data_IF_637748901660
#
_entry.id   IF_637748901660
#
_cell.length_a   1.000
_cell.length_b   1.000
_cell.length_c   1.000
_cell.angle_alpha   90.00
_cell.angle_beta   90.00
_cell.angle_gamma   90.00
#
_symmetry.space_group_name_H-M   'P 1'
#
loop_
_entity.id
_entity.type
_entity.pdbx_description
1 polymer ?
#
# COMPACT_ATOMS: atom_id res chain seq x y z
N UNK A 1 -17.77 66.92 14.99
CA UNK A 1 -18.84 65.79 15.36
C UNK A 1 -18.39 64.79 13.68
N UNK A 2 -19.13 65.20 12.80
CA UNK A 2 -18.98 64.42 11.74
C UNK A 2 -18.03 63.94 11.29
N UNK A 3 -16.69 64.82 11.52
CA UNK A 3 -14.93 64.49 10.86
C UNK A 3 -14.45 63.72 11.51
N UNK A 4 -14.84 63.02 12.85
CA UNK A 4 -14.37 62.17 13.47
C UNK A 4 -15.18 61.20 13.45
N UNK A 5 -16.59 61.09 13.03
CA UNK A 5 -16.99 59.80 12.53
C UNK A 5 -16.81 59.31 11.30
N UNK A 6 -16.47 60.35 10.02
CA UNK A 6 -15.67 59.49 9.33
C UNK A 6 -14.43 58.54 9.54
N UNK A 7 -13.49 59.66 10.28
CA UNK A 7 -12.16 58.86 10.58
C UNK A 7 -12.31 57.43 11.15
N UNK A 8 -13.46 57.44 12.24
CA UNK A 8 -13.61 56.11 12.93
C UNK A 8 -14.02 55.58 11.87
N UNK A 9 -14.86 55.23 10.80
CA UNK A 9 -15.30 54.60 9.66
C UNK A 9 -13.88 54.22 8.73
N UNK A 10 -13.41 55.04 8.51
CA UNK A 10 -12.09 54.48 7.83
C UNK A 10 -10.89 53.87 8.42
N UNK A 11 -10.77 53.97 9.93
CA UNK A 11 -10.06 53.34 10.83
C UNK A 11 -10.77 51.81 10.32
N UNK A 12 -12.30 51.92 10.71
CA UNK A 12 -12.69 50.87 11.21
C UNK A 12 -12.88 49.60 9.54
N UNK A 13 -12.90 50.33 8.37
CA UNK A 13 -12.92 50.40 6.41
C UNK A 13 -11.40 49.56 6.67
N UNK A 14 -10.38 50.45 7.39
CA UNK A 14 -9.14 49.34 7.16
C UNK A 14 -8.57 48.62 7.72
N UNK A 15 -9.34 48.05 9.14
CA UNK A 15 -8.87 46.87 9.88
C UNK A 15 -9.64 45.84 9.45
N UNK A 16 -10.68 46.18 8.71
CA UNK A 16 -11.58 45.00 8.09
C UNK A 16 -10.45 44.47 6.76
N UNK A 17 -10.07 45.62 6.17
CA UNK A 17 -9.65 45.62 4.46
C UNK A 17 -8.05 44.81 5.29
N UNK A 18 -7.42 45.00 6.48
CA UNK A 18 -6.44 44.14 6.84
C UNK A 18 -6.45 42.92 7.86
N UNK A 19 -7.66 42.02 7.75
CA UNK A 19 -8.38 41.05 8.67
C UNK A 19 -8.94 40.27 7.64
N UNK A 20 -8.11 40.13 6.29
CA UNK A 20 -8.57 38.34 5.20
C UNK A 20 -6.69 38.35 4.55
N UNK A 21 -6.04 38.45 5.22
CA UNK A 21 -4.86 37.62 4.71
C UNK A 21 -4.57 36.73 5.38
N UNK A 22 -5.73 35.36 5.14
CA UNK A 22 -5.76 34.16 5.80
C UNK A 22 -4.96 33.26 5.08
N UNK A 23 -3.36 32.95 4.82
CA UNK A 23 -2.88 31.90 4.96
C UNK A 23 -3.39 30.76 3.41
N UNK A 24 -2.67 31.57 2.61
CA UNK A 24 -1.99 30.28 1.47
C UNK A 24 -0.48 29.85 1.38
N UNK A 25 -0.41 30.06 2.84
CA UNK A 25 1.29 29.56 2.83
C UNK A 25 0.91 28.69 4.25
N UNK A 26 -0.18 28.23 4.77
CA UNK A 26 -0.37 27.43 5.83
C UNK A 26 0.44 25.90 5.74
N UNK A 27 -0.49 25.62 4.67
CA UNK A 27 0.36 23.91 4.09
C UNK A 27 1.24 23.78 3.38
N UNK A 28 2.49 24.45 2.98
CA UNK A 28 3.45 24.25 2.04
C UNK A 28 3.73 22.67 2.52
N UNK A 29 4.14 21.87 1.24
CA UNK A 29 4.64 20.59 1.12
C UNK A 29 5.66 19.98 1.91
N UNK A 30 6.18 19.03 2.78
CA UNK A 30 6.80 18.87 3.26
C UNK A 30 7.84 18.07 2.20
N UNK A 31 9.25 17.75 2.88
CA UNK A 31 10.18 17.17 2.67
C UNK A 31 10.72 15.55 3.57
N UNK A 32 10.97 14.36 3.06
CA UNK A 32 11.68 13.56 4.12
C UNK A 32 12.54 12.84 3.04
N UNK A 33 13.66 12.24 2.90
CA UNK A 33 14.22 12.18 2.19
C UNK A 33 14.50 12.48 0.75
N UNK A 34 13.89 11.32 -0.03
CA UNK A 34 13.85 11.24 -1.42
C UNK A 34 12.40 12.24 -2.26
N UNK A 35 11.81 12.28 -0.89
CA UNK A 35 10.52 12.31 -1.09
C UNK A 35 10.18 13.52 -0.53
N UNK A 36 10.31 14.42 -1.89
CA UNK A 36 10.11 16.16 -1.94
C UNK A 36 9.07 16.78 -1.85
N UNK A 37 7.98 16.46 -1.72
CA UNK A 37 6.17 17.30 -2.02
C UNK A 37 5.64 16.26 -1.78
N UNK A 38 5.38 16.06 -0.33
CA UNK A 38 4.58 15.60 0.63
C UNK A 38 3.32 16.39 1.09
N UNK A 39 2.64 16.45 0.18
CA UNK A 39 1.05 17.23 0.75
C UNK A 39 -0.01 16.40 1.27
N UNK A 40 -1.15 17.65 1.26
CA UNK A 40 -2.35 16.50 1.20
C UNK A 40 -3.04 15.82 0.53
N UNK A 41 -3.07 14.39 0.71
CA UNK A 41 -3.83 14.27 2.31
C UNK A 41 -2.64 13.69 3.18
N UNK A 42 -1.57 13.97 2.92
CA UNK A 42 -0.63 13.14 3.71
C UNK A 42 0.11 14.02 4.69
N UNK A 43 0.42 13.68 5.65
CA UNK A 43 0.35 14.14 6.94
C UNK A 43 2.63 13.80 7.54
N UNK A 44 3.38 14.43 8.04
CA UNK A 44 4.42 14.00 8.75
C UNK A 44 4.21 14.03 10.20
N UNK A 45 4.59 12.81 10.85
CA UNK A 45 4.36 12.43 11.91
C UNK A 45 5.06 13.42 12.98
N UNK A 46 4.23 14.39 13.88
CA UNK A 46 4.60 15.03 14.54
C UNK A 46 4.57 16.88 14.39
N UNK A 47 3.85 17.03 12.68
CA UNK A 47 3.58 18.42 12.11
C UNK A 47 2.86 18.87 13.00
N UNK A 48 3.01 19.96 13.49
CA UNK A 48 1.87 20.62 14.63
C UNK A 48 0.39 21.44 14.05
N UNK A 49 0.51 21.74 12.55
CA UNK A 49 -0.17 22.39 11.39
C UNK A 49 -1.71 20.95 11.59
N UNK A 50 -1.99 21.69 11.84
CA UNK A 50 -3.58 20.18 12.45
C UNK A 50 -4.19 20.42 11.10
N UNK A 51 -4.53 21.17 10.22
CA UNK A 51 -5.27 21.66 8.82
C UNK A 51 -4.61 20.84 7.73
N UNK A 52 -2.82 20.53 7.70
CA UNK A 52 -2.62 20.30 6.64
C UNK A 52 -2.30 18.76 6.08
N UNK A 53 -3.16 17.67 6.45
CA UNK A 53 -3.38 16.52 6.51
C UNK A 53 -4.07 15.84 6.80
N UNK A 54 -4.36 14.50 6.90
CA UNK A 54 -5.41 13.65 7.62
C UNK A 54 -4.53 12.85 8.49
N UNK A 55 -5.33 12.21 9.76
CA UNK A 55 -4.80 11.23 10.46
C UNK A 55 -4.25 10.18 9.94
N UNK A 56 -5.27 9.43 9.72
CA UNK A 56 -5.29 8.22 8.59
C UNK A 56 -4.10 7.84 8.09
N UNK A 57 -3.44 9.81 6.96
CA UNK A 57 -2.11 9.26 6.06
C UNK A 57 -1.19 10.09 6.47
N UNK A 58 -0.71 9.26 7.62
CA UNK A 58 0.23 10.15 8.66
C UNK A 58 1.43 9.30 8.12
N UNK A 59 2.87 10.15 8.22
CA UNK A 59 3.74 9.05 7.53
C UNK A 59 4.95 9.68 8.52
N UNK A 60 5.52 8.44 9.13
CA UNK A 60 6.88 8.68 9.95
C UNK A 60 7.82 9.18 8.84
N UNK A 61 8.87 10.31 9.40
CA UNK A 61 10.15 10.48 9.08
C UNK A 61 11.85 10.21 9.67
N UNK A 62 11.71 8.91 9.46
CA UNK A 62 12.84 8.82 10.87
C UNK A 62 14.39 8.20 9.65
N UNK A 63 15.35 8.83 10.06
CA UNK A 63 16.36 8.49 9.59
C UNK A 63 16.41 9.23 8.21
N UNK A 64 15.75 10.45 7.69
CA UNK A 64 15.94 10.73 6.33
C UNK A 64 14.79 9.59 5.56
N UNK A 65 14.28 8.82 5.77
CA UNK A 65 13.68 7.80 5.48
C UNK A 65 11.90 7.85 5.79
N UNK A 66 11.20 8.20 4.74
CA UNK A 66 9.76 8.72 4.98
C UNK A 66 9.40 6.52 5.21
N UNK A 67 8.34 6.73 6.40
CA UNK A 67 7.65 5.24 6.92
C UNK A 67 6.58 5.60 6.56
N UNK A 68 5.72 4.68 6.44
CA UNK A 68 4.72 4.20 6.58
C UNK A 68 3.76 2.89 7.09
N UNK A 69 3.02 3.30 8.25
CA UNK A 69 2.66 1.88 9.65
C UNK A 69 1.48 1.58 8.97
N UNK A 70 1.42 0.09 8.98
CA UNK A 70 0.21 -0.38 8.36
C UNK A 70 0.12 -1.60 8.50
N UNK A 71 -0.82 -2.24 9.49
CA UNK A 71 -1.77 -3.33 10.09
C UNK A 71 -0.40 -4.07 10.35
N UNK A 72 0.30 -3.23 11.73
CA UNK A 72 1.32 -3.72 12.56
C UNK A 72 2.78 -4.34 12.08
N UNK A 73 3.27 -3.32 10.39
CA UNK A 73 4.13 -3.68 9.28
C UNK A 73 4.55 -2.00 9.46
N UNK A 74 5.70 -2.28 9.15
CA UNK A 74 6.37 -1.12 8.51
C UNK A 74 7.17 -0.70 7.51
N UNK A 75 6.71 -0.01 6.33
CA UNK A 75 7.07 0.13 4.73
C UNK A 75 7.86 1.74 4.66
N UNK A 76 8.75 1.32 4.11
CA UNK A 76 9.49 2.43 3.42
C UNK A 76 8.86 2.92 2.32
N UNK A 77 8.11 4.33 1.97
CA UNK A 77 7.68 5.01 0.70
C UNK A 77 8.61 5.38 0.18
N UNK A 78 8.59 4.66 -1.43
CA UNK A 78 9.36 4.69 -2.23
C UNK A 78 9.05 5.74 -2.96
N UNK A 79 7.43 6.20 -3.69
CA UNK A 79 7.14 7.58 -4.32
C UNK A 79 5.54 7.66 -3.88
N UNK A 80 5.20 8.73 -3.99
CA UNK A 80 3.87 8.87 -3.95
C UNK A 80 3.21 9.90 -5.12
N UNK A 81 2.35 9.35 -6.25
CA UNK A 81 1.73 9.43 -7.03
C UNK A 81 0.22 10.82 -6.78
N UNK A 82 0.35 12.05 -6.71
CA UNK A 82 -0.80 12.52 -6.28
C UNK A 82 -2.06 11.92 -7.63
N UNK A 83 -1.52 11.84 -8.97
CA UNK A 83 -1.92 11.99 -9.90
C UNK A 83 -3.25 10.62 -10.06
N UNK A 84 -2.75 9.90 -9.88
CA UNK A 84 -2.72 8.50 -9.79
C UNK A 84 -3.37 7.48 -8.19
N UNK A 85 -3.30 8.92 -7.28
CA UNK A 85 -3.91 8.20 -5.81
C UNK A 85 -3.50 7.39 -5.23
N UNK A 86 -2.32 6.65 -5.80
CA UNK A 86 -0.98 6.09 -5.71
C UNK A 86 0.36 6.32 -4.76
N UNK A 87 1.03 5.51 -3.84
CA UNK A 87 2.04 5.14 -3.34
C UNK A 87 2.58 3.40 -3.13
N UNK A 88 3.89 3.75 -3.54
CA UNK A 88 4.34 2.64 -3.58
C UNK A 88 5.66 2.66 -2.28
N UNK A 89 5.22 1.44 -1.71
CA UNK A 89 5.66 1.21 -0.44
C UNK A 89 6.58 -0.24 -0.71
N UNK A 90 7.86 -0.32 0.30
CA UNK A 90 8.22 -1.73 0.17
C UNK A 90 8.93 -2.16 1.73
N UNK A 91 8.76 -3.12 2.48
CA UNK A 91 8.65 -3.63 3.33
C UNK A 91 10.13 -3.24 4.20
N UNK A 92 10.26 -2.78 5.69
CA UNK A 92 11.82 -2.40 6.13
C UNK A 92 12.77 -3.30 6.34
N UNK A 93 12.13 -4.17 5.94
CA UNK A 93 13.11 -5.85 6.12
C UNK A 93 13.73 -6.25 5.39
N UNK A 94 13.74 -5.83 3.57
CA UNK A 94 14.26 -5.94 2.45
C UNK A 94 15.28 -4.39 2.67
N UNK A 95 16.09 -4.81 2.11
CA UNK A 95 17.38 -4.54 1.38
C UNK A 95 17.71 -4.05 -0.06
N UNK A 96 18.32 -3.42 -0.35
CA UNK A 96 18.62 -3.47 -1.67
C UNK A 96 20.38 -4.21 -1.73
N UNK A 97 20.73 -4.99 -2.82
CA UNK A 97 21.65 -5.63 -2.34
C UNK A 97 22.41 -6.64 -1.46
N UNK A 98 21.37 -7.45 -1.22
CA UNK A 98 21.42 -8.15 -0.12
C UNK A 98 20.30 -9.33 0.05
N UNK A 99 21.09 -10.34 -0.96
CA UNK A 99 19.26 -11.03 -1.16
C UNK A 99 19.04 -12.06 -0.24
N UNK A 100 19.67 -12.07 0.82
CA UNK A 100 19.30 -12.46 2.59
C UNK A 100 18.51 -12.03 3.33
N UNK A 101 18.35 -10.81 2.72
CA UNK A 101 16.97 -9.76 3.47
C UNK A 101 15.67 -10.63 2.95
N UNK A 102 15.07 -10.30 4.26
CA UNK A 102 13.52 -10.94 4.29
C UNK A 102 12.18 -10.09 4.66
N UNK A 103 11.26 -9.92 4.28
CA UNK A 103 10.00 -9.47 4.60
C UNK A 103 10.12 -8.90 5.71
N UNK A 104 9.81 -8.44 6.46
CA UNK A 104 9.62 -8.53 8.09
C UNK A 104 8.08 -8.84 8.54
N UNK A 105 6.91 -8.36 7.40
CA UNK A 105 5.78 -8.29 7.70
C UNK A 105 4.98 -8.62 6.52
N UNK A 106 3.94 -9.38 6.89
CA UNK A 106 3.09 -10.12 5.73
C UNK A 106 2.30 -9.26 5.29
N UNK A 107 2.05 -9.13 4.36
CA UNK A 107 1.11 -7.88 3.58
C UNK A 107 0.28 -8.36 2.30
N UNK A 108 -0.60 -8.82 2.38
CA UNK A 108 -1.65 -9.64 1.55
C UNK A 108 -3.29 -9.11 1.20
N UNK A 109 -3.73 -9.21 -0.31
CA UNK A 109 -5.15 -8.79 -0.07
C UNK A 109 -6.03 -9.15 0.77
N UNK A 110 -5.81 -9.81 1.66
CA UNK A 110 -7.25 -10.44 2.82
C UNK A 110 -6.25 -9.17 4.03
N UNK A 111 -5.35 -8.26 4.16
CA UNK A 111 -5.15 -7.34 5.05
C UNK A 111 -5.94 -5.67 4.54
N UNK A 112 -6.65 -6.03 3.31
CA UNK A 112 -7.50 -4.66 2.77
C UNK A 112 -8.82 -5.10 2.64
N UNK A 113 -9.54 -5.77 3.79
CA UNK A 113 -10.92 -6.11 3.87
C UNK A 113 -12.15 -5.10 4.32
N UNK A 114 -11.33 -3.47 5.33
CA UNK A 114 -12.30 -3.28 5.82
C UNK A 114 -12.75 -1.95 4.67
N UNK A 115 -13.60 -1.72 4.78
CA UNK A 115 -14.46 -0.13 3.61
C UNK A 115 -14.05 0.83 4.25
N UNK A 116 -13.34 0.88 5.32
CA UNK A 116 -12.83 2.39 6.17
C UNK A 116 -11.44 2.30 6.05
N UNK A 117 -10.36 1.01 5.28
CA UNK A 117 -9.59 1.23 5.23
C UNK A 117 -8.80 2.40 4.39
N UNK A 118 -8.26 3.16 4.87
CA UNK A 118 -7.51 4.19 4.35
C UNK A 118 -6.83 3.81 2.73
N UNK A 119 -6.14 2.98 2.79
CA UNK A 119 -5.22 2.43 1.63
C UNK A 119 -6.82 1.22 1.19
N UNK A 120 -6.11 1.20 -0.06
CA UNK A 120 -6.42 0.41 -1.05
C UNK A 120 -5.38 -0.61 -1.48
N UNK A 121 -5.59 -1.91 -2.18
CA UNK A 121 -4.55 -2.26 -2.62
C UNK A 121 -4.43 -2.23 -4.35
N UNK A 122 -5.59 -1.24 -4.95
CA UNK A 122 -6.46 -0.77 -6.47
C UNK A 122 -5.76 -1.90 -7.33
N UNK A 123 -7.15 -2.23 -7.71
CA UNK A 123 -7.63 -2.07 -8.96
C UNK A 123 -8.55 -0.93 -10.00
N UNK A 124 -7.80 -0.21 -10.46
CA UNK A 124 -8.54 1.01 -11.35
C UNK A 124 -9.78 0.85 -11.76
N UNK A 125 -10.38 -0.25 -11.81
CA UNK A 125 -11.68 -0.54 -12.62
C UNK A 125 -12.75 -0.92 -11.38
N UNK A 126 -12.05 -1.17 -10.14
CA UNK A 126 -13.26 -1.46 -9.18
C UNK A 126 -13.85 -2.32 -9.37
N UNK A 127 -13.75 -3.28 -10.12
CA UNK A 127 -14.20 -4.42 -10.58
C UNK A 127 -13.86 -5.63 -9.87
N UNK A 128 -15.02 -5.77 -8.64
CA UNK A 128 -14.95 -7.54 -7.83
C UNK A 128 -14.45 -8.57 -9.02
N UNK A 129 -13.25 -8.55 -9.16
CA UNK A 129 -13.29 -9.60 -10.08
C UNK A 129 -12.83 -10.63 -9.22
N UNK A 130 -12.48 -12.06 -9.73
CA UNK A 130 -12.81 -13.47 -9.07
C UNK A 130 -11.20 -13.58 -9.35
N UNK A 131 -10.17 -13.07 -9.79
CA UNK A 131 -9.12 -12.80 -10.67
C UNK A 131 -7.98 -11.83 -9.91
N UNK A 132 -8.00 -11.98 -8.64
CA UNK A 132 -6.61 -11.16 -8.41
C UNK A 132 -5.19 -10.87 -9.01
N UNK A 133 -5.16 -11.05 -10.29
CA UNK A 133 -3.85 -10.94 -10.70
C UNK A 133 -2.10 -10.80 -10.33
N UNK A 134 -2.28 -10.59 -9.29
CA UNK A 134 -1.37 -10.15 -8.17
C UNK A 134 -0.88 -11.31 -7.81
N UNK A 135 1.04 -11.37 -7.22
CA UNK A 135 2.08 -12.22 -7.09
C UNK A 135 1.68 -12.40 -5.80
N UNK A 136 1.83 -13.35 -5.53
CA UNK A 136 1.91 -13.62 -4.32
C UNK A 136 2.85 -14.40 -3.59
N UNK A 137 3.55 -13.86 -2.75
CA UNK A 137 5.08 -14.88 -2.22
C UNK A 137 4.94 -15.63 -1.18
N UNK A 138 4.86 -16.54 -1.13
CA UNK A 138 4.36 -17.28 0.68
C UNK A 138 5.53 -18.06 0.98
N UNK A 139 6.50 -17.35 1.53
CA UNK A 139 7.43 -18.37 2.62
C UNK A 139 7.34 -19.40 3.30
N UNK A 140 7.59 -20.84 3.00
CA UNK A 140 7.77 -21.70 3.64
C UNK A 140 8.88 -22.31 4.10
N UNK A 141 8.68 -23.04 5.10
CA UNK A 141 9.79 -23.91 5.90
C UNK A 141 9.44 -25.11 5.42
N UNK A 142 9.97 -25.88 4.89
CA UNK A 142 9.87 -27.41 4.51
C UNK A 142 10.99 -28.44 5.75
N UNK A 143 10.07 -29.35 6.56
CA UNK A 143 11.03 -29.75 7.48
C UNK A 143 12.31 -31.23 6.63
N UNK A 144 12.08 -31.59 5.10
CA UNK A 144 12.91 -32.26 4.67
C UNK A 144 12.64 -32.20 3.07
N UNK A 145 13.98 -32.33 2.32
CA UNK A 145 14.06 -31.94 0.63
C UNK A 145 13.16 -32.59 0.07
N UNK A 146 12.61 -34.24 0.51
CA UNK A 146 11.99 -34.82 -0.36
C UNK A 146 10.09 -34.40 -0.43
N UNK A 147 9.77 -33.75 0.46
CA UNK A 147 8.79 -32.79 0.49
C UNK A 147 8.07 -31.89 -1.00
N UNK A 148 9.15 -31.60 -1.50
CA UNK A 148 9.15 -30.95 -2.83
C UNK A 148 9.77 -31.54 -3.74
N UNK A 149 9.20 -31.91 -4.71
CA UNK A 149 9.51 -32.75 -5.74
C UNK A 149 10.07 -31.87 -6.84
N UNK A 150 10.84 -32.51 -7.72
CA UNK A 150 11.56 -31.48 -8.85
C UNK A 150 10.57 -30.93 -9.75
N UNK A 151 9.29 -31.32 -9.68
CA UNK A 151 8.33 -31.37 -10.80
C UNK A 151 7.17 -30.41 -10.45
N UNK A 152 7.27 -29.50 -9.06
CA UNK A 152 6.58 -28.81 -8.20
C UNK A 152 7.08 -27.14 -8.76
N UNK A 153 6.48 -26.87 -9.84
CA UNK A 153 6.77 -25.30 -10.68
C UNK A 153 6.61 -24.34 -9.79
N UNK A 154 5.77 -24.67 -8.31
CA UNK A 154 5.17 -23.20 -7.46
C UNK A 154 6.67 -22.86 -6.78
N UNK A 155 7.17 -23.60 -6.51
CA UNK A 155 8.08 -24.00 -5.32
C UNK A 155 9.81 -23.56 -6.16
N UNK A 156 10.35 -22.10 -5.29
CA UNK A 156 11.48 -21.56 -5.59
C UNK A 156 12.33 -21.87 -4.45
N UNK A 157 13.41 -22.41 -4.87
CA UNK A 157 14.72 -22.64 -3.62
C UNK A 157 15.39 -21.65 -3.55
N UNK A 158 15.42 -20.68 -1.82
CA UNK A 158 15.82 -19.89 -1.67
C UNK A 158 17.47 -19.85 -1.24
N UNK A 159 17.86 -21.03 -1.65
CA UNK A 159 19.29 -20.98 -1.62
C UNK A 159 19.80 -20.42 -3.06
N UNK A 160 21.13 -19.82 -3.22
CA UNK A 160 21.78 -19.64 -2.04
C UNK A 160 21.54 -18.20 -0.48
N UNK A 161 20.61 -17.59 -1.02
CA UNK A 161 20.67 -16.24 -0.51
C UNK A 161 19.75 -16.27 0.55
N UNK A 162 19.24 -17.25 1.53
CA UNK A 162 18.41 -17.37 2.86
C UNK A 162 19.05 -18.94 2.57
N UNK A 163 20.14 -18.90 4.04
CA UNK A 163 20.53 -20.18 4.75
C UNK A 163 19.82 -20.62 5.87
N UNK A 164 19.34 -21.97 6.46
CA UNK A 164 18.94 -22.40 7.35
C UNK A 164 19.15 -21.59 8.58
N UNK A 165 20.48 -20.64 8.77
CA UNK A 165 20.70 -20.03 9.76
C UNK A 165 19.91 -18.31 9.66
N UNK A 166 18.98 -18.19 8.65
CA UNK A 166 19.05 -17.00 8.56
C UNK A 166 17.02 -16.43 8.99
N UNK A 167 17.00 -18.08 9.45
CA UNK A 167 15.47 -17.94 9.87
C UNK A 167 15.43 -17.72 11.10
N UNK A 168 14.32 -16.79 11.68
CA UNK A 168 14.35 -16.14 12.79
C UNK A 168 13.96 -17.41 13.94
N UNK A 169 13.95 -18.63 13.20
CA UNK A 169 13.41 -19.45 14.03
C UNK A 169 13.41 -21.29 14.61
N UNK A 170 14.23 -21.74 13.89
CA UNK A 170 15.31 -23.07 14.07
C UNK A 170 16.40 -23.05 13.37
N UNK A 171 17.35 -23.77 14.13
CA UNK A 171 19.12 -23.53 13.60
C UNK A 171 19.17 -25.40 13.72
N UNK A 172 18.27 -26.38 13.82
CA UNK A 172 19.14 -27.68 14.01
C UNK A 172 18.08 -28.85 13.10
N UNK A 173 17.75 -28.21 12.18
CA UNK A 173 17.55 -29.28 10.96
C UNK A 173 17.52 -29.18 9.88
N UNK A 174 18.26 -29.70 8.84
CA UNK A 174 18.04 -29.53 7.47
C UNK A 174 16.48 -28.99 6.49
N UNK A 175 16.28 -28.08 7.18
CA UNK A 175 15.30 -26.88 6.96
C UNK A 175 15.32 -26.52 5.49
N UNK A 176 14.47 -26.81 4.46
CA UNK A 176 14.79 -26.13 3.29
C UNK A 176 14.00 -25.13 2.89
N UNK A 177 14.42 -23.80 3.06
CA UNK A 177 13.30 -22.87 2.86
C UNK A 177 13.14 -22.42 1.36
N UNK A 178 11.76 -22.87 0.71
CA UNK A 178 11.24 -22.26 -0.65
C UNK A 178 10.24 -21.35 -0.44
N UNK A 179 10.26 -20.29 -1.37
CA UNK A 179 8.96 -19.45 -1.87
C UNK A 179 8.35 -20.29 -2.74
N UNK A 180 6.75 -20.33 -2.07
CA UNK A 180 5.46 -20.54 -3.57
C UNK A 180 4.69 -19.40 -4.08
N UNK A 181 5.29 -19.55 -5.08
CA UNK A 181 4.98 -18.32 -6.40
C UNK A 181 3.61 -18.89 -7.04
N UNK A 182 2.68 -17.38 -7.11
CA UNK A 182 1.50 -17.79 -7.44
C UNK A 182 0.85 -16.31 -7.26
N UNK A 183 -0.48 -16.49 -8.09
CA UNK A 183 -1.66 -15.50 -8.09
C UNK A 183 -2.45 -15.88 -6.88
N UNK A 184 -2.66 -14.42 -6.46
CA UNK A 184 -3.62 -14.21 -5.07
C UNK A 184 -4.45 -15.33 -4.52
N UNK A 185 -4.99 -16.32 -5.19
CA UNK A 185 -6.16 -17.13 -5.68
C UNK A 185 -5.57 -18.73 -5.57
N UNK A 186 -4.09 -18.58 -4.79
CA UNK A 186 -3.50 -20.12 -4.97
C UNK A 186 -4.65 -20.79 -4.33
N UNK A 187 -4.43 -21.88 -4.64
CA UNK A 187 -5.31 -23.64 -3.91
C UNK A 187 -4.68 -23.36 -3.28
N UNK A 188 -5.56 -23.76 -1.69
CA UNK A 188 -5.29 -24.21 -0.18
C UNK A 188 -3.92 -25.64 -0.31
N UNK A 189 -4.26 -26.47 -1.75
CA UNK A 189 -3.60 -27.63 -1.25
C UNK A 189 -2.23 -27.70 -2.21
N UNK A 190 -1.30 -26.36 -2.44
CA UNK A 190 -0.32 -26.14 -2.92
C UNK A 190 0.63 -26.22 -1.67
N UNK A 191 0.22 -25.68 -0.78
CA UNK A 191 1.50 -26.18 0.40
C UNK A 191 1.34 -27.31 1.00
N UNK A 192 2.48 -28.20 1.06
CA UNK A 192 2.77 -29.33 0.87
C UNK A 192 2.73 -29.87 2.64
N UNK A 193 2.20 -30.82 2.63
CA UNK A 193 2.14 -31.47 4.24
C UNK A 193 3.66 -31.58 4.76
N UNK A 194 4.14 -31.11 6.08
CA UNK A 194 5.00 -30.99 6.49
C UNK A 194 5.84 -30.02 6.32
N UNK A 195 5.22 -28.58 5.61
CA UNK A 195 5.72 -27.51 5.00
C UNK A 195 4.86 -26.75 6.11
N UNK A 196 5.80 -25.33 6.89
CA UNK A 196 4.76 -24.57 7.18
C UNK A 196 4.98 -22.91 6.56
N UNK A 197 3.84 -22.42 6.89
CA UNK A 197 4.35 -20.50 6.06
C UNK A 197 4.60 -19.72 7.30
N UNK A 198 5.90 -19.28 7.06
CA UNK A 198 6.45 -17.88 7.46
C UNK A 198 5.56 -16.51 7.72
N UNK A 199 5.64 -16.53 6.19
CA UNK A 199 4.79 -15.23 5.93
C UNK A 199 4.64 -15.21 4.19
N UNK A 200 3.71 -14.12 3.95
CA UNK A 200 3.06 -13.85 3.08
C UNK A 200 3.26 -12.40 2.87
N UNK A 201 3.97 -12.28 1.18
CA UNK A 201 3.71 -10.67 0.85
C UNK A 201 3.22 -10.56 -0.76
N UNK A 202 2.37 -9.44 -1.38
CA UNK A 202 2.09 -9.58 -2.51
C UNK A 202 3.38 -8.68 -2.92
N UNK A 203 3.21 -8.93 -4.44
CA UNK A 203 3.90 -8.47 -5.51
C UNK A 203 4.19 -7.24 -6.41
N UNK A 204 5.13 -6.92 -6.91
CA UNK A 204 4.60 -5.58 -7.20
C UNK A 204 3.39 -5.95 -8.87
N UNK A 205 2.45 -5.07 -9.11
CA UNK A 205 1.70 -6.00 -9.82
C UNK A 205 1.73 -4.34 -11.53
N UNK A 206 2.31 -3.29 -11.18
CA UNK A 206 2.85 -3.00 -12.12
C UNK A 206 3.81 -3.33 -13.24
N UNK A 207 3.63 -3.09 -14.34
CA UNK A 207 4.78 -3.58 -15.79
C UNK A 207 5.57 -4.48 -15.50
N UNK A 208 5.32 -5.39 -14.63
CA UNK A 208 6.57 -6.84 -14.41
C UNK A 208 5.75 -7.85 -15.74
N UNK A 209 7.16 -7.71 -16.26
CA UNK A 209 7.15 -9.07 -17.10
C UNK A 209 7.85 -10.44 -16.07
N UNK A 210 6.86 -10.69 -15.21
CA UNK A 210 7.18 -11.42 -14.55
C UNK A 210 5.92 -12.74 -15.10
N UNK A 211 6.14 -13.22 -15.60
CA UNK A 211 5.33 -13.95 -16.08
C UNK A 211 5.37 -15.30 -15.58
N UNK A 212 4.51 -15.35 -14.48
CA UNK A 212 4.36 -16.67 -13.76
C UNK A 212 4.03 -17.27 -14.96
N UNK A 213 3.03 -17.17 -15.62
CA UNK A 213 2.26 -17.96 -17.03
C UNK A 213 3.19 -18.54 -18.16
N UNK A 214 4.46 -18.10 -18.04
CA UNK A 214 5.69 -18.46 -19.12
C UNK A 214 6.00 -19.89 -18.70
N UNK A 215 6.21 -20.82 -17.31
CA UNK A 215 7.34 -21.49 -17.10
C UNK A 215 8.71 -21.09 -17.21
N UNK A 216 9.09 -19.60 -17.35
CA UNK A 216 10.32 -19.62 -17.20
C UNK A 216 10.70 -19.58 -15.26
N UNK A 217 11.32 -20.75 -15.20
CA UNK A 217 12.06 -20.71 -13.87
C UNK A 217 12.67 -19.56 -13.21
N UNK A 218 11.55 -19.03 -12.48
CA UNK A 218 11.99 -17.46 -11.32
C UNK A 218 12.97 -18.06 -10.01
N UNK A 219 14.50 -17.55 -10.15
CA UNK A 219 15.24 -17.97 -9.02
C UNK A 219 14.86 -16.59 -7.85
N UNK A 220 15.61 -17.40 -7.00
CA UNK A 220 15.18 -16.88 -5.76
C UNK A 220 15.38 -15.05 -5.72
N UNK A 221 16.51 -14.48 -6.25
CA UNK A 221 17.47 -13.23 -6.50
C UNK A 221 16.30 -12.80 -7.59
N UNK A 222 15.42 -13.50 -8.40
CA UNK A 222 14.58 -12.91 -8.77
C UNK A 222 13.39 -12.57 -8.29
N UNK A 223 12.53 -13.26 -7.33
CA UNK A 223 11.79 -12.64 -6.44
C UNK A 223 12.20 -11.87 -5.60
N UNK A 224 13.44 -11.82 -4.89
CA UNK A 224 14.13 -10.68 -4.46
C UNK A 224 14.06 -9.37 -4.66
N UNK A 225 14.57 -9.07 -6.13
CA UNK A 225 14.57 -8.13 -6.96
C UNK A 225 13.13 -7.47 -7.18
N UNK A 226 11.96 -8.26 -7.33
CA UNK A 226 10.66 -8.00 -7.39
C UNK A 226 9.97 -7.64 -5.82
N UNK A 227 10.43 -8.14 -4.81
CA UNK A 227 10.28 -7.60 -3.65
C UNK A 227 10.80 -6.06 -3.30
N UNK A 228 11.52 -6.18 -3.90
CA UNK A 228 12.09 -4.50 -3.79
C UNK A 228 11.85 -3.67 -4.64
N UNK A 229 10.79 -3.61 -5.38
CA UNK A 229 10.41 -2.58 -6.09
C UNK A 229 8.70 -2.38 -5.92
N UNK A 230 8.85 -3.20 -4.37
CA UNK A 230 7.42 -2.81 -3.35
C UNK A 230 6.30 -2.85 -3.93
N UNK A 231 5.09 -2.53 -3.53
CA UNK A 231 3.86 -2.43 -3.88
C UNK A 231 2.95 -1.10 -3.93
N UNK A 232 2.14 -1.08 -5.08
CA UNK A 232 1.54 0.13 -5.25
C UNK A 232 0.18 -0.09 -3.96
N UNK A 233 0.24 0.95 -3.51
CA UNK A 233 -1.09 1.18 -2.83
C UNK A 233 -2.05 2.32 -2.85
N UNK A 234 -3.19 2.24 -3.27
CA UNK A 234 -4.10 3.37 -3.67
C UNK A 234 -4.67 3.83 -2.36
N UNK A 235 -4.83 5.05 -2.27
CA UNK A 235 -5.76 6.22 -1.52
C UNK A 235 -6.85 6.66 -2.11
N UNK A 236 -7.28 6.39 -3.29
CA UNK A 236 -8.21 6.65 -4.02
C UNK A 236 -9.47 6.65 -3.45
N UNK A 237 -9.69 5.68 -2.75
CA UNK A 237 -10.83 5.79 -1.18
C UNK A 237 -11.17 7.35 -0.99
N UNK A 238 -10.34 7.77 -0.85
CA UNK A 238 -10.41 9.39 -0.21
C UNK A 238 -11.05 10.06 -1.01
N UNK A 239 -11.72 9.87 -2.16
CA UNK A 239 -12.75 10.19 -3.03
C UNK A 239 -14.15 10.09 -2.68
N UNK A 240 -14.21 9.18 -2.10
CA UNK A 240 -15.09 8.35 -1.25
C UNK A 240 -16.22 9.12 -0.41
N UNK A 241 -14.97 9.90 0.38
CA UNK A 241 -15.60 10.43 1.92
C UNK A 241 -16.98 11.36 1.49
N UNK A 242 -17.04 12.02 0.27
CA UNK A 242 -18.11 12.86 0.02
C UNK A 242 -19.42 11.70 0.47
N UNK A 243 -19.87 11.10 -0.15
CA UNK A 243 -20.62 9.87 -0.52
C UNK A 243 -20.84 9.18 0.98
N UNK A 244 -19.36 8.36 1.62
CA UNK A 244 -19.71 8.39 2.91
C UNK A 244 -20.27 9.07 3.94
N UNK A 245 -19.90 10.61 4.30
CA UNK A 245 -20.72 11.24 4.76
C UNK A 245 -22.35 11.29 4.83
N UNK A 246 -22.50 11.20 3.26
CA UNK A 246 -24.26 10.95 3.33
C UNK A 246 -24.54 9.73 3.15
N UNK A 247 -23.97 7.90 3.98
CA UNK A 247 -24.34 7.20 4.46
C UNK A 247 -24.66 6.51 2.94
N UNK A 248 -23.90 6.84 2.05
CA UNK A 248 -23.61 6.50 0.42
C UNK A 248 -22.90 4.94 0.61
N UNK A 249 -22.71 4.21 -0.47
CA UNK A 249 -21.90 3.69 -0.68
C UNK A 249 -21.08 4.24 -2.05
N UNK A 250 -20.14 3.72 -2.84
CA UNK A 250 -18.94 4.49 -3.49
C UNK A 250 -18.64 3.38 -4.18
N UNK A 251 -18.12 3.68 -5.45
CA UNK A 251 -17.17 3.08 -6.37
C UNK A 251 -16.37 4.13 -6.84
N UNK A 252 -14.62 4.20 -7.04
CA UNK A 252 -13.86 4.87 -7.87
C UNK A 252 -13.70 3.88 -9.24
N UNK A 253 -13.50 4.27 -10.14
CA UNK A 253 -12.78 4.01 -11.66
C UNK A 253 -12.19 4.92 -12.46
N UNK A 254 -11.22 4.52 -13.01
CA UNK A 254 -10.56 5.34 -13.79
C UNK A 254 -10.88 5.24 -14.95
N UNK A 255 -11.10 6.92 -15.83
CA UNK A 255 -11.65 6.76 -16.83
C UNK A 255 -10.48 6.73 -18.49
N UNK A 256 -10.73 6.60 -19.72
CA UNK A 256 -10.12 6.64 -20.61
C UNK A 256 -8.60 7.48 -20.72
N UNK A 257 -9.19 8.41 -20.26
CA UNK A 257 -8.34 9.78 -20.05
C UNK A 257 -7.56 9.88 -18.92
N UNK A 258 -7.37 9.17 -18.20
CA UNK A 258 -6.96 8.46 -16.53
C UNK A 258 -7.20 9.66 -15.65
N UNK A 259 -8.67 9.93 -15.72
CA UNK A 259 -9.46 10.78 -14.82
C UNK A 259 -9.90 9.57 -13.66
N UNK A 260 -10.18 9.75 -12.57
CA UNK A 260 -10.48 9.02 -11.32
C UNK A 260 -12.16 9.73 -11.64
N UNK A 261 -13.00 9.09 -11.46
CA UNK A 261 -14.26 8.99 -11.55
C UNK A 261 -15.18 8.23 -10.30
N UNK A 262 -15.90 9.15 -9.46
CA UNK A 262 -16.37 8.94 -7.66
C UNK A 262 -17.91 8.67 -8.26
N UNK A 263 -18.49 7.54 -8.04
CA UNK A 263 -20.06 6.68 -8.39
C UNK A 263 -20.58 7.01 -6.59
N UNK A 264 -21.39 7.86 -6.22
CA UNK A 264 -22.36 7.84 -4.97
C UNK A 264 -23.23 7.11 -5.28
N UNK A 265 -23.72 5.81 -4.78
CA UNK A 265 -25.05 4.77 -4.98
C UNK A 265 -25.81 4.94 -3.49
N UNK A 266 -27.12 4.45 -3.70
CA UNK A 266 -28.16 4.37 -2.35
C UNK A 266 -28.46 3.03 -2.33
N UNK A 267 -29.25 2.85 -1.21
CA UNK A 267 -30.30 1.97 -1.42
C UNK A 267 -30.04 0.29 -1.54
N UNK A 268 -28.67 0.12 -1.51
CA UNK A 268 -27.71 -0.83 -1.53
C UNK A 268 -27.81 -1.88 -0.58
N UNK A 269 -28.32 -3.02 -1.73
CA UNK A 269 -29.09 -4.34 -0.85
C UNK A 269 -27.56 -5.24 -0.50
N UNK A 270 -27.24 -5.77 0.60
CA UNK A 270 -26.43 -6.94 0.15
C UNK A 270 -26.48 -8.22 0.37
N UNK A 271 -26.85 -8.75 -0.70
CA UNK A 271 -26.80 -10.58 -1.41
C UNK A 271 -25.33 -10.45 -0.72
N UNK A 272 -25.52 -12.27 -0.81
CA UNK A 272 -24.55 -12.98 0.00
C UNK A 272 -23.07 -12.89 -1.04
N UNK A 273 -23.07 -12.22 -2.44
CA UNK A 273 -21.95 -12.59 -3.20
C UNK A 273 -21.79 -11.29 -4.14
N UNK A 274 -22.89 -10.35 -4.16
CA UNK A 274 -22.66 -8.98 -4.78
C UNK A 274 -23.36 -7.76 -3.75
N UNK A 275 -23.05 -6.48 -3.98
CA UNK A 275 -23.81 -4.96 -3.80
C UNK A 275 -24.34 -4.92 -5.30
N UNK A 276 -25.45 -4.78 -4.82
CA UNK A 276 -26.71 -4.49 -5.37
C UNK A 276 -27.25 -2.95 -5.35
N UNK A 277 -26.62 -1.36 -5.67
CA UNK A 277 -27.14 -0.47 -5.48
C UNK A 277 -28.40 -0.17 -6.72
N UNK A 278 -29.33 1.02 -6.60
CA UNK A 278 -29.98 1.83 -7.29
C UNK A 278 -29.37 2.75 -7.18
#
# INVERSE_FOLDING_TARGET
MKVLLLLLLLLLLLLVVVGDAGDEDECEPRSCGDLHNISYPFRLKGDPRINCGLADYELACENNRAILYLYHGSYYVLSISYNNYSMRVVDTGLQPHNCSSLPRHSLTPYNFTNYQDPYDLHDPYGLLYPNDDRILFVFVNCGTIDAVNSSDYYYVDTSPCINASSSPKNPRNSSSNYVVCGLSNLPVDVIKEGCTVELMVVGSTTGSNFKYESHNITTYYDIHREMLKGVELSWSILLCQPCFHKGRQCSVYQELNGLFVTKCFSNCKKPSQSIHCA
#
